data_IF_897372727229
#
_entry.id   IF_897372727229
#
_cell.length_a   1.000
_cell.length_b   1.000
_cell.length_c   1.000
_cell.angle_alpha   90.00
_cell.angle_beta   90.00
_cell.angle_gamma   90.00
#
_symmetry.space_group_name_H-M   'P 1'
#
loop_
_entity.id
_entity.type
_entity.pdbx_description
1 polymer ?
#
# COMPACT_ATOMS: atom_id res chain seq x y z
N UNK A 1 -2.99 13.41 4.18
CA UNK A 1 -3.96 12.09 3.80
C UNK A 1 -4.23 11.68 5.11
N UNK A 2 -3.44 11.50 6.03
CA UNK A 2 -4.01 10.67 7.93
C UNK A 2 -5.02 11.57 8.60
N UNK A 3 -5.17 12.96 8.09
CA UNK A 3 -6.38 13.55 8.87
C UNK A 3 -7.39 13.39 7.62
N UNK A 4 -7.53 13.86 6.74
CA UNK A 4 -8.83 14.45 6.11
C UNK A 4 -9.32 13.40 5.23
N UNK A 5 -8.50 12.44 4.33
CA UNK A 5 -8.56 11.29 3.24
C UNK A 5 -8.57 10.18 4.01
N UNK A 6 -8.52 9.88 5.34
CA UNK A 6 -8.70 8.77 5.87
C UNK A 6 -9.29 8.63 7.45
N UNK A 7 -9.88 7.76 7.87
CA UNK A 7 -10.46 7.31 9.58
C UNK A 7 -9.07 6.81 10.01
N UNK A 8 -9.24 7.21 11.35
CA UNK A 8 -8.11 6.49 12.60
C UNK A 8 -8.24 5.33 11.99
N UNK A 9 -6.98 4.71 11.91
CA UNK A 9 -6.75 2.96 11.87
C UNK A 9 -7.48 2.39 12.80
N UNK A 10 -8.61 1.10 11.92
CA UNK A 10 -8.98 0.43 12.75
C UNK A 10 -8.89 -1.08 12.21
N UNK A 11 -9.32 -1.92 12.89
CA UNK A 11 -9.85 -3.37 12.16
C UNK A 11 -9.02 -3.66 11.23
N UNK A 12 -7.36 -2.95 12.11
CA UNK A 12 -6.40 -3.32 11.11
C UNK A 12 -6.19 -2.70 9.49
N UNK A 13 -7.11 -1.98 8.93
CA UNK A 13 -6.95 -0.91 7.97
C UNK A 13 -6.19 0.02 8.35
N UNK A 14 -4.80 0.65 8.00
CA UNK A 14 -4.29 1.76 8.14
C UNK A 14 -4.65 3.17 7.60
N UNK A 15 -4.88 3.28 6.34
CA UNK A 15 -5.86 4.14 5.73
C UNK A 15 -7.33 4.11 5.25
N UNK A 16 -8.37 3.65 6.45
CA UNK A 16 -10.10 3.50 6.10
C UNK A 16 -10.11 4.49 5.55
N UNK A 17 -11.21 4.67 4.46
CA UNK A 17 -12.34 5.40 4.49
C UNK A 17 -12.66 6.41 5.34
N UNK A 18 -12.62 7.69 5.58
CA UNK A 18 -13.36 8.40 6.32
C UNK A 18 -15.20 7.80 6.27
N UNK A 19 -15.95 8.27 6.89
CA UNK A 19 -16.98 8.38 7.03
C UNK A 19 -17.23 9.79 6.05
N UNK A 20 -18.52 9.42 4.97
CA UNK A 20 -18.33 10.07 3.63
C UNK A 20 -19.02 11.44 4.30
N UNK A 21 -19.41 11.58 4.96
CA UNK A 21 -20.49 13.03 5.98
C UNK A 21 -19.34 14.12 6.25
N UNK A 22 -18.27 13.27 7.15
CA UNK A 22 -16.84 14.08 7.38
C UNK A 22 -16.67 14.26 6.36
N UNK A 23 -15.62 13.49 5.52
CA UNK A 23 -14.81 14.02 4.20
C UNK A 23 -15.73 14.73 3.18
N UNK A 24 -17.20 15.24 2.95
CA UNK A 24 -18.02 16.04 2.05
C UNK A 24 -18.33 17.55 3.07
N UNK A 25 -18.02 17.22 4.14
CA UNK A 25 -18.17 18.63 5.53
C UNK A 25 -16.84 19.13 4.85
N UNK A 26 -15.78 18.09 4.84
CA UNK A 26 -14.30 19.11 4.69
C UNK A 26 -14.48 19.19 3.57
N UNK A 27 -14.75 18.70 1.77
CA UNK A 27 -14.79 19.05 0.79
C UNK A 27 -15.42 20.35 0.72
N UNK A 28 -16.99 20.76 1.62
CA UNK A 28 -17.66 21.96 1.40
C UNK A 28 -16.99 23.37 2.08
N UNK A 29 -16.19 22.86 3.47
CA UNK A 29 -15.25 23.93 4.11
C UNK A 29 -14.44 24.26 2.38
N UNK A 30 -14.03 23.54 2.07
CA UNK A 30 -12.75 23.78 0.86
C UNK A 30 -13.35 24.33 0.02
N UNK A 31 -14.86 24.77 -0.11
CA UNK A 31 -15.26 25.29 -1.27
C UNK A 31 -15.72 24.45 -2.69
N UNK A 32 -15.25 23.34 -2.55
CA UNK A 32 -15.71 21.89 -3.21
C UNK A 32 -17.10 21.51 -3.05
N UNK A 33 -17.82 21.57 -4.38
CA UNK A 33 -19.45 21.00 -4.03
C UNK A 33 -19.70 20.69 -5.51
N UNK A 34 -19.10 20.74 -6.66
CA UNK A 34 -18.71 19.99 -7.86
C UNK A 34 -19.35 20.82 -9.17
N UNK A 35 -19.53 21.87 -8.48
CA UNK A 35 -19.60 23.26 -9.73
C UNK A 35 -18.28 23.18 -10.18
N UNK A 36 -16.79 23.13 -10.09
CA UNK A 36 -16.15 23.13 -10.43
C UNK A 36 -15.20 21.55 -10.49
N UNK A 37 -14.10 21.85 -11.43
CA UNK A 37 -13.27 20.28 -11.25
C UNK A 37 -12.20 20.58 -10.31
N UNK A 38 -11.31 19.45 -9.58
CA UNK A 38 -10.51 19.75 -8.61
C UNK A 38 -9.83 19.05 -9.56
N UNK A 39 -8.38 19.98 -8.96
CA UNK A 39 -6.81 19.41 -9.87
C UNK A 39 -6.23 19.20 -8.07
N UNK A 40 -6.15 17.68 -8.67
CA UNK A 40 -4.95 17.15 -7.47
C UNK A 40 -4.01 16.93 -7.81
N UNK A 41 -2.55 16.87 -6.92
CA UNK A 41 -1.54 17.07 -6.59
C UNK A 41 -0.85 16.37 -5.59
N UNK A 42 0.42 15.29 -5.92
CA UNK A 42 0.99 15.14 -4.55
C UNK A 42 2.47 15.18 -4.75
N UNK A 43 3.70 14.98 -4.42
CA UNK A 43 5.08 14.79 -4.45
C UNK A 43 5.39 13.18 -5.00
N UNK A 44 4.28 12.40 -5.27
CA UNK A 44 4.98 10.96 -6.09
C UNK A 44 3.63 10.83 -7.10
N UNK A 45 3.65 11.40 -8.62
CA UNK A 45 3.02 11.38 -9.58
C UNK A 45 1.41 11.02 -9.05
N UNK A 46 0.99 11.20 -8.09
CA UNK A 46 -0.68 11.02 -7.73
C UNK A 46 -0.09 9.70 -7.03
N UNK A 47 0.82 9.25 -6.74
CA UNK A 47 0.60 8.01 -6.22
C UNK A 47 0.30 7.79 -4.59
N UNK A 48 0.73 8.63 -3.53
CA UNK A 48 0.81 8.67 -2.44
C UNK A 48 -0.45 9.74 -1.53
N UNK A 49 -1.05 10.30 -2.46
CA UNK A 49 -2.02 10.82 -2.22
C UNK A 49 -3.14 11.70 -3.30
N UNK A 50 -2.88 12.00 -4.41
CA UNK A 50 -3.38 12.85 -5.10
C UNK A 50 -4.75 11.99 -5.77
N UNK A 51 -4.14 10.68 -6.29
CA UNK A 51 -4.94 9.44 -6.52
C UNK A 51 -5.91 8.71 -5.78
N UNK A 52 -5.61 9.03 -4.57
CA UNK A 52 -6.78 8.80 -3.40
C UNK A 52 -7.64 9.69 -2.91
N UNK A 53 -7.46 11.17 -3.51
CA UNK A 53 -8.29 12.68 -3.54
C UNK A 53 -9.18 12.15 -4.52
N UNK A 54 -8.61 12.13 -5.88
CA UNK A 54 -9.15 12.02 -6.48
C UNK A 54 -10.33 11.05 -6.88
N UNK A 55 -10.12 9.54 -6.24
CA UNK A 55 -10.63 8.29 -6.63
C UNK A 55 -12.62 9.03 -5.52
N UNK A 56 -11.95 9.34 -4.15
CA UNK A 56 -12.49 9.98 -3.10
C UNK A 56 -13.64 11.15 -3.92
N UNK A 57 -13.54 11.81 -4.44
CA UNK A 57 -14.18 13.22 -5.22
C UNK A 57 -14.88 12.69 -6.18
N UNK A 58 -14.43 11.46 -7.47
CA UNK A 58 -15.11 10.81 -8.41
C UNK A 58 -16.08 10.06 -8.07
N UNK A 59 -15.74 9.02 -6.64
CA UNK A 59 -16.77 8.27 -6.06
C UNK A 59 -18.07 8.94 -5.55
N UNK A 60 -17.87 10.52 -5.14
CA UNK A 60 -18.98 11.41 -4.93
C UNK A 60 -19.55 12.15 -6.13
N UNK A 61 -19.44 11.55 -7.23
CA UNK A 61 -19.53 12.17 -8.46
C UNK A 61 -18.61 14.18 -8.61
N UNK A 62 -17.78 14.01 -7.87
CA UNK A 62 -16.85 15.58 -8.33
C UNK A 62 -16.18 15.03 -9.55
N UNK A 63 -16.08 15.91 -10.71
CA UNK A 63 -15.55 16.02 -11.72
C UNK A 63 -13.85 16.45 -11.13
N UNK A 64 -13.23 15.02 -11.10
CA UNK A 64 -11.29 15.65 -10.64
C UNK A 64 -10.32 14.95 -11.83
N UNK A 65 -9.51 15.65 -11.44
CA UNK A 65 -8.46 14.89 -12.38
C UNK A 65 -6.91 15.32 -11.52
N UNK A 66 -6.24 14.03 -11.62
CA UNK A 66 -4.63 14.37 -11.04
C UNK A 66 -3.76 15.07 -12.17
N UNK A 67 -2.38 16.07 -11.53
CA UNK A 67 -1.70 16.70 -12.00
C UNK A 67 -0.48 15.48 -12.38
N UNK A 68 -0.20 15.36 -13.82
CA UNK A 68 0.59 14.37 -14.22
C UNK A 68 2.37 14.92 -13.66
N UNK A 69 2.81 13.76 -13.53
CA UNK A 69 4.32 14.23 -11.96
C UNK A 69 4.09 15.53 -10.92
N UNK A 70 3.22 15.52 -10.91
CA UNK A 70 2.70 16.12 -9.15
C UNK A 70 3.53 17.25 -9.24
N UNK A 71 3.76 17.70 -7.97
CA UNK A 71 4.73 19.15 -7.61
C UNK A 71 5.78 18.96 -8.39
N UNK A 72 6.67 18.48 -8.45
CA UNK A 72 8.14 18.11 -8.93
C UNK A 72 7.92 18.32 -10.67
N UNK A 73 6.28 18.50 -11.43
CA UNK A 73 6.58 18.58 -12.74
C UNK A 73 6.14 20.06 -12.76
N UNK A 74 5.36 20.45 -12.08
CA UNK A 74 4.67 22.04 -11.55
C UNK A 74 5.63 23.20 -11.80
N UNK A 75 7.03 22.21 -10.96
CA UNK A 75 7.99 23.16 -10.39
C UNK A 75 8.96 23.56 -11.95
N UNK A 76 8.99 22.25 -12.35
CA UNK A 76 9.86 22.18 -13.37
C UNK A 76 9.28 22.68 -14.86
N UNK A 77 8.25 22.92 -14.69
CA UNK A 77 7.27 23.61 -15.90
C UNK A 77 7.65 25.77 -15.71
N UNK A 78 8.14 26.06 -14.58
CA UNK A 78 7.97 27.17 -13.98
C UNK A 78 7.13 27.88 -13.38
N UNK A 79 5.83 26.94 -13.40
CA UNK A 79 5.13 27.77 -12.93
C UNK A 79 4.60 28.42 -11.56
N UNK A 80 4.02 29.63 -11.30
CA UNK A 80 3.95 30.60 -10.20
C UNK A 80 4.09 29.72 -8.64
N UNK A 81 4.62 29.74 -8.16
CA UNK A 81 4.42 29.58 -6.92
C UNK A 81 3.73 30.33 -6.04
N UNK A 82 3.18 30.26 -4.32
CA UNK A 82 3.12 30.77 -3.49
C UNK A 82 3.41 30.21 -2.22
N UNK A 83 3.44 31.14 -1.24
CA UNK A 83 4.03 30.53 0.07
C UNK A 83 3.76 31.59 1.18
N UNK A 84 3.30 30.92 2.25
CA UNK A 84 2.52 31.49 3.62
C UNK A 84 1.58 30.99 4.06
N UNK A 85 0.47 31.34 4.64
CA UNK A 85 -0.92 30.91 4.82
C UNK A 85 -1.74 30.28 3.87
N UNK A 86 -2.78 29.06 4.09
CA UNK A 86 -3.09 29.09 2.76
C UNK A 86 -4.52 30.07 2.78
N UNK A 87 -4.53 30.63 1.70
CA UNK A 87 -6.04 31.65 1.33
C UNK A 87 -6.80 30.46 1.02
N UNK A 88 -7.65 30.03 1.93
CA UNK A 88 -8.79 29.30 1.68
C UNK A 88 -9.95 29.97 0.65
N UNK A 89 -10.53 29.08 -0.31
CA UNK A 89 -11.96 29.26 -0.90
C UNK A 89 -12.84 29.43 0.29
N UNK A 90 -14.16 30.58 -0.44
CA UNK A 90 -15.56 30.83 0.37
C UNK A 90 -16.12 28.89 0.50
N UNK A 91 -16.07 28.46 2.02
CA UNK A 91 -16.75 27.45 2.09
C UNK A 91 -18.16 27.61 1.24
N UNK A 92 -18.45 26.13 1.07
CA UNK A 92 -20.24 26.29 0.17
C UNK A 92 -21.19 25.35 1.20
N UNK A 93 -22.35 26.06 0.74
CA UNK A 93 -23.30 25.46 2.19
C UNK A 93 -24.26 24.43 1.36
N UNK A 94 -24.31 23.84 0.40
CA UNK A 94 -24.72 23.03 -0.47
C UNK A 94 -24.07 21.90 -0.88
N UNK A 95 -24.84 20.74 -0.90
CA UNK A 95 -23.66 19.86 -1.36
C UNK A 95 -24.96 18.57 -2.31
N UNK A 96 -25.03 18.76 -3.55
CA UNK A 96 -26.08 18.14 -4.28
C UNK A 96 -25.62 16.99 -5.29
N UNK A 97 -24.83 16.43 -4.62
CA UNK A 97 -24.26 15.05 -5.01
C UNK A 97 -24.23 13.75 -4.69
N UNK A 98 -23.71 12.39 -4.98
CA UNK A 98 -23.77 11.20 -3.99
C UNK A 98 -23.35 11.77 -2.79
N UNK A 99 -23.88 11.29 -1.86
CA UNK A 99 -23.69 11.18 -0.25
C UNK A 99 -22.75 10.65 -0.09
N UNK A 100 -22.58 9.01 -0.67
CA UNK A 100 -22.08 7.62 0.34
C UNK A 100 -20.52 7.39 -0.91
N UNK A 101 -19.62 6.97 -0.62
CA UNK A 101 -18.63 6.97 -1.84
C UNK A 101 -18.88 5.32 -2.75
N UNK A 102 -19.13 5.55 -4.08
CA UNK A 102 -19.06 4.31 -4.91
C UNK A 102 -17.90 4.05 -5.63
N UNK A 103 -18.56 2.87 -5.99
CA UNK A 103 -17.31 1.40 -6.50
C UNK A 103 -16.50 1.22 -5.41
N UNK A 104 -17.21 0.97 -4.46
CA UNK A 104 -15.75 0.12 -3.55
C UNK A 104 -16.51 -1.21 -2.64
N UNK A 105 -15.71 -1.78 -2.18
CA UNK A 105 -16.29 -3.27 -1.61
C UNK A 105 -15.42 -2.82 -0.05
N UNK A 106 -16.19 -3.29 0.93
CA UNK A 106 -15.73 -4.01 2.02
C UNK A 106 -15.17 -5.15 2.16
N UNK A 107 -14.25 -5.50 2.88
CA UNK A 107 -13.42 -7.07 3.08
C UNK A 107 -14.38 -8.40 2.52
N UNK A 108 -15.54 -8.32 3.35
CA UNK A 108 -16.94 -9.67 3.35
C UNK A 108 -17.68 -8.86 2.05
N UNK A 109 -17.72 -8.29 1.19
CA UNK A 109 -18.19 -8.27 -0.08
C UNK A 109 -17.67 -8.38 -1.20
N UNK A 110 -16.19 -9.12 -1.25
CA UNK A 110 -15.49 -9.15 -2.14
C UNK A 110 -16.04 -10.20 -2.83
N UNK A 111 -16.17 -10.75 -3.87
CA UNK A 111 -16.39 -11.81 -4.64
C UNK A 111 -15.74 -12.98 -4.31
N UNK A 112 -16.13 -14.12 -3.88
CA UNK A 112 -14.82 -14.92 -3.78
C UNK A 112 -13.56 -15.67 -5.34
N UNK A 113 -14.60 -15.08 -6.38
CA UNK A 113 -14.32 -15.20 -7.75
C UNK A 113 -13.60 -14.03 -8.74
N UNK A 114 -13.52 -12.73 -7.72
CA UNK A 114 -13.12 -11.81 -8.02
C UNK A 114 -11.61 -11.68 -8.71
N UNK A 115 -11.39 -11.06 -9.61
CA UNK A 115 -10.22 -10.54 -10.02
C UNK A 115 -9.09 -9.18 -9.26
N UNK A 116 -8.63 -9.67 -8.11
CA UNK A 116 -7.81 -9.06 -7.36
C UNK A 116 -6.68 -8.48 -7.89
N UNK A 117 -6.21 -7.25 -7.97
CA UNK A 117 -5.49 -6.75 -7.90
C UNK A 117 -4.31 -5.95 -7.27
N UNK A 118 -3.15 -6.49 -6.79
CA UNK A 118 -2.38 -5.72 -6.02
C UNK A 118 -1.46 -4.43 -6.47
N UNK A 119 -1.16 -3.43 -5.77
CA UNK A 119 -0.25 -2.13 -6.44
C UNK A 119 0.78 -1.76 -5.35
N UNK A 120 0.64 -2.99 -4.46
CA UNK A 120 2.19 -2.76 -3.85
C UNK A 120 3.82 -3.44 -4.68
N UNK A 121 4.94 -2.80 -4.44
CA UNK A 121 5.99 -3.91 -5.05
C UNK A 121 5.97 -4.99 -5.03
N UNK A 122 7.03 -5.43 -5.86
CA UNK A 122 6.81 -7.39 -5.66
C UNK A 122 7.34 -8.10 -4.84
N UNK A 123 8.55 -7.31 -3.66
CA UNK A 123 9.17 -7.92 -2.93
C UNK A 123 8.08 -7.65 -1.47
N UNK A 124 6.81 -6.73 -1.30
CA UNK A 124 6.30 -7.07 -0.78
C UNK A 124 4.98 -7.87 -0.57
N UNK A 125 4.66 -8.13 -2.14
CA UNK A 125 3.77 -8.96 -2.59
C UNK A 125 4.33 -10.45 -2.13
N UNK A 126 5.30 -10.73 -2.94
CA UNK A 126 5.91 -11.74 -2.30
C UNK A 126 5.68 -12.85 -1.40
N UNK A 127 5.90 -14.05 -0.90
CA UNK A 127 5.58 -14.85 -0.25
C UNK A 127 6.87 -15.04 0.96
N UNK A 128 7.16 -15.44 2.02
CA UNK A 128 8.26 -15.53 2.70
C UNK A 128 7.72 -15.27 4.12
N UNK A 129 8.97 -15.11 5.15
CA UNK A 129 8.75 -15.67 6.67
C UNK A 129 8.42 -14.77 7.23
N UNK A 130 8.70 -13.19 6.68
CA UNK A 130 8.86 -11.87 7.64
C UNK A 130 8.07 -11.16 7.00
N UNK A 131 7.08 -10.33 6.91
CA UNK A 131 7.02 -8.82 6.45
C UNK A 131 8.00 -7.88 5.76
N UNK A 132 8.67 -7.39 5.01
CA UNK A 132 10.38 -6.33 4.44
C UNK A 132 9.17 -5.51 4.50
N UNK A 133 8.62 -4.78 4.83
CA UNK A 133 7.53 -3.77 5.12
C UNK A 133 7.16 -3.48 6.55
N UNK A 134 7.71 -1.98 7.25
CA UNK A 134 7.25 -1.64 8.49
C UNK A 134 5.44 -1.72 8.51
N UNK A 135 4.59 -1.22 7.56
CA UNK A 135 3.30 -1.42 7.27
C UNK A 135 2.80 -2.75 6.55
N UNK A 136 3.44 -3.65 6.56
CA UNK A 136 2.49 -4.84 6.46
C UNK A 136 2.51 -5.96 7.19
N UNK A 137 0.92 -6.04 7.96
CA UNK A 137 1.45 -6.60 8.99
C UNK A 137 1.58 -8.09 8.83
N UNK A 138 1.95 -8.83 7.73
CA UNK A 138 2.32 -10.43 7.30
C UNK A 138 2.83 -10.10 5.86
N UNK A 139 3.50 -11.47 5.57
CA UNK A 139 4.58 -10.85 3.90
C UNK A 139 3.53 -11.84 3.53
N UNK A 140 3.20 -11.49 2.21
CA UNK A 140 2.47 -12.03 0.93
C UNK A 140 1.33 -11.10 0.66
N UNK A 141 0.44 -11.98 0.10
CA UNK A 141 -0.58 -10.99 -0.41
C UNK A 141 -2.33 -11.77 -0.45
N UNK A 142 -3.54 -11.61 -0.64
CA UNK A 142 -4.73 -12.11 -1.26
C UNK A 142 -4.45 -13.33 -2.03
N UNK A 143 -4.53 -14.50 -1.93
CA UNK A 143 -4.54 -15.37 -2.33
C UNK A 143 -5.12 -15.39 -3.74
N UNK A 144 -4.49 -15.59 -4.36
CA UNK A 144 -5.32 -15.66 -6.17
C UNK A 144 -4.97 -14.14 -6.33
N UNK A 145 -4.45 -12.80 -6.08
CA UNK A 145 -4.48 -11.60 -6.66
C UNK A 145 -3.08 -11.33 -7.22
N UNK A 146 -3.19 -10.33 -8.14
CA UNK A 146 -2.25 -10.35 -9.47
C UNK A 146 -1.23 -9.51 -8.66
N UNK A 147 -0.37 -9.21 -9.07
CA UNK A 147 0.73 -7.87 -8.84
C UNK A 147 1.02 -6.86 -9.90
N UNK A 148 0.50 -6.03 -10.01
CA UNK A 148 0.56 -4.85 -10.28
C UNK A 148 1.07 -3.31 -10.07
N UNK A 149 2.44 -3.37 -9.27
CA UNK A 149 3.24 -2.39 -8.99
C UNK A 149 3.29 -1.24 -9.75
N UNK A 150 2.17 -0.06 -8.76
CA UNK A 150 2.36 1.27 -9.34
C UNK A 150 2.69 1.70 -9.86
N UNK A 151 4.61 2.18 -9.78
CA UNK A 151 5.01 2.25 -10.01
C UNK A 151 5.70 2.02 -11.60
N UNK A 152 5.35 0.78 -11.82
CA UNK A 152 5.44 0.59 -12.99
C UNK A 152 4.89 1.23 -14.38
N UNK A 153 4.28 2.08 -14.03
CA UNK A 153 3.40 3.04 -15.04
C UNK A 153 4.43 4.59 -14.48
N UNK A 154 5.43 4.49 -13.64
CA UNK A 154 5.71 5.95 -13.59
C UNK A 154 7.24 5.96 -14.13
N UNK A 155 7.94 7.00 -14.65
CA UNK A 155 8.83 7.28 -15.65
C UNK A 155 9.65 8.65 -15.21
N UNK A 156 10.82 8.50 -15.43
CA UNK A 156 11.96 9.57 -14.90
C UNK A 156 12.04 10.42 -15.86
N UNK A 157 11.83 11.38 -16.63
CA UNK A 157 11.84 12.46 -18.01
C UNK A 157 12.45 13.52 -17.48
N UNK A 158 13.79 13.88 -17.95
CA UNK A 158 14.29 15.51 -17.57
C UNK A 158 14.73 15.69 -16.39
N UNK A 159 14.95 14.25 -15.53
CA UNK A 159 15.34 14.26 -13.80
C UNK A 159 13.47 14.43 -13.20
N UNK A 160 12.17 14.03 -13.31
CA UNK A 160 10.86 14.57 -13.34
C UNK A 160 9.88 13.24 -13.22
N UNK A 161 9.72 13.42 -11.89
CA UNK A 161 8.23 11.83 -12.63
C UNK A 161 7.44 12.06 -13.46
N UNK A 162 6.98 11.35 -14.23
CA UNK A 162 5.72 11.34 -15.39
C UNK A 162 5.08 9.82 -15.21
N UNK A 163 3.53 9.73 -15.58
CA UNK A 163 3.48 9.07 -16.22
C UNK A 163 3.35 8.35 -17.14
N UNK A 164 3.58 6.74 -17.58
CA UNK A 164 4.04 6.44 -19.04
C UNK A 164 3.10 6.42 -20.20
N UNK A 165 3.39 6.52 -21.33
CA UNK A 165 2.18 6.90 -22.72
C UNK A 165 1.39 5.97 -21.93
N UNK A 166 -0.07 6.38 -23.16
CA UNK A 166 -1.09 5.52 -22.23
C UNK A 166 -0.97 3.84 -23.22
N UNK A 167 0.09 4.14 -24.08
CA UNK A 167 -0.09 3.32 -24.23
C UNK A 167 0.73 1.53 -23.71
N UNK A 168 1.92 2.71 -23.13
CA UNK A 168 2.81 1.95 -22.54
C UNK A 168 1.54 1.34 -21.59
N UNK A 169 1.07 2.37 -20.79
CA UNK A 169 0.34 2.06 -19.29
C UNK A 169 -0.52 0.99 -19.43
N UNK A 170 -1.14 0.73 -20.76
CA UNK A 170 -1.77 0.34 -21.32
C UNK A 170 -1.39 -1.21 -21.28
N UNK A 171 -0.10 -1.72 -22.15
CA UNK A 171 0.49 -2.54 -21.67
C UNK A 171 0.70 -3.23 -20.65
N UNK A 172 0.85 -2.21 -19.60
CA UNK A 172 1.36 -2.70 -18.27
C UNK A 172 0.34 -3.36 -17.73
N UNK A 173 -0.59 -2.91 -17.51
CA UNK A 173 -1.80 -3.57 -17.21
C UNK A 173 -2.48 -4.40 -17.40
N UNK A 174 -2.30 -4.33 -18.97
CA UNK A 174 -3.10 -5.76 -19.91
C UNK A 174 -2.12 -7.15 -19.67
N UNK A 175 -0.70 -6.62 -19.44
CA UNK A 175 0.49 -7.66 -19.17
C UNK A 175 0.12 -8.73 -17.73
N UNK A 176 -0.39 -7.58 -16.54
CA UNK A 176 -0.69 -8.28 -15.40
C UNK A 176 -2.27 -9.16 -15.34
N UNK A 177 -3.55 -8.13 -15.95
CA UNK A 177 -4.53 -8.70 -15.87
C UNK A 177 -5.38 -9.39 -16.96
N UNK A 178 -4.84 -8.92 -18.36
CA UNK A 178 -5.54 -9.01 -19.36
C UNK A 178 -6.11 -10.51 -19.45
N UNK A 179 -5.16 -11.60 -19.36
CA UNK A 179 -5.55 -13.35 -19.27
C UNK A 179 -6.59 -13.61 -18.32
N UNK A 180 -6.53 -12.74 -17.16
CA UNK A 180 -7.62 -12.96 -16.16
C UNK A 180 -8.62 -12.57 -15.98
N UNK A 181 -9.42 -11.69 -16.75
CA UNK A 181 -10.51 -11.04 -16.86
C UNK A 181 -11.35 -11.68 -18.73
N UNK A 182 -12.36 -11.38 -18.03
CA UNK A 182 -13.43 -11.94 -19.53
C UNK A 182 -13.39 -10.97 -20.74
N UNK A 183 -13.31 -9.90 -20.48
CA UNK A 183 -13.34 -8.81 -21.39
C UNK A 183 -11.64 -7.41 -20.99
N UNK A 184 -10.90 -8.24 -21.55
CA UNK A 184 -9.60 -6.95 -21.24
C UNK A 184 -9.55 -5.60 -21.45
N UNK A 185 -10.80 -5.39 -22.51
CA UNK A 185 -10.90 -3.64 -22.75
C UNK A 185 -11.84 -3.12 -21.27
N UNK A 186 -12.12 -4.05 -20.53
CA UNK A 186 -13.13 -3.37 -19.55
C UNK A 186 -12.96 -4.36 -18.33
N UNK A 187 -12.19 -3.32 -17.22
CA UNK A 187 -11.26 -3.87 -15.89
C UNK A 187 -12.81 -3.47 -14.33
N UNK A 188 -14.11 -2.93 -15.13
CA UNK A 188 -14.70 -2.45 -14.11
C UNK A 188 -14.89 -3.31 -13.24
N UNK A 189 -15.09 -4.85 -13.30
CA UNK A 189 -15.63 -5.79 -12.41
C UNK A 189 -14.49 -6.15 -11.51
N UNK A 190 -12.65 -5.81 -11.97
CA UNK A 190 -11.47 -6.29 -10.85
C UNK A 190 -12.00 -5.36 -8.94
N UNK A 191 -11.43 -6.13 -8.44
CA UNK A 191 -11.31 -4.94 -7.13
C UNK A 191 -9.63 -5.13 -7.23
N UNK A 192 -9.13 -3.69 -7.03
CA UNK A 192 -8.36 -3.24 -7.10
C UNK A 192 -7.70 -2.74 -5.38
N UNK A 193 -6.94 -3.27 -5.43
CA UNK A 193 -5.82 -2.93 -4.12
C UNK A 193 -4.67 -2.98 -3.48
N UNK A 194 -3.91 -2.93 -2.77
CA UNK A 194 -3.00 -2.48 -1.79
C UNK A 194 -2.21 -2.70 -0.57
N UNK A 195 -1.45 -2.15 0.16
CA UNK A 195 -1.33 -1.88 1.42
C UNK A 195 -2.13 -1.63 2.39
N UNK A 196 -3.04 -0.24 1.53
CA UNK A 196 -4.14 0.51 3.04
C UNK A 196 -4.76 1.16 1.70
N UNK A 197 -4.90 1.10 0.67
CA UNK A 197 -6.13 1.65 -0.49
C UNK A 197 -5.12 2.88 -0.97
N UNK A 198 -4.23 3.59 -0.94
CA UNK A 198 -3.43 4.68 -1.19
C UNK A 198 -3.39 4.42 -2.73
N UNK A 199 -2.24 3.63 -2.98
CA UNK A 199 -1.34 3.70 -4.06
C UNK A 199 -2.42 2.48 -5.24
N UNK A 200 -3.40 1.73 -4.84
CA UNK A 200 -4.48 1.06 -5.06
C UNK A 200 -5.13 2.16 -6.45
N UNK A 201 -5.58 3.30 -5.84
CA UNK A 201 -5.98 4.56 -6.56
C UNK A 201 -5.16 5.11 -7.80
N UNK A 202 -4.09 5.05 -7.71
CA UNK A 202 -3.24 5.29 -8.74
C UNK A 202 -3.64 4.45 -10.14
N UNK A 203 -3.45 2.86 -9.78
CA UNK A 203 -3.69 2.23 -10.38
C UNK A 203 -5.56 2.46 -11.19
N UNK A 204 -6.69 1.92 -10.44
CA UNK A 204 -7.16 2.78 -10.75
C UNK A 204 -7.71 4.25 -11.65
N UNK A 205 -7.11 4.79 -11.25
CA UNK A 205 -7.10 6.19 -12.00
C UNK A 205 -6.29 5.99 -13.29
N UNK A 206 -5.14 5.25 -13.30
CA UNK A 206 -4.69 4.63 -14.86
C UNK A 206 -5.22 3.79 -15.58
N UNK A 207 -5.71 3.02 -15.09
CA UNK A 207 -6.91 1.92 -15.88
C UNK A 207 -8.13 3.01 -16.22
N UNK A 208 -8.75 4.44 -15.78
CA UNK A 208 -9.73 4.66 -16.07
C UNK A 208 -9.14 5.35 -17.21
N UNK A 209 -8.07 6.01 -17.17
CA UNK A 209 -7.07 7.22 -17.95
C UNK A 209 -6.70 6.63 -19.48
N UNK A 210 -6.54 5.14 -19.38
CA UNK A 210 -6.31 4.56 -20.74
C UNK A 210 -7.30 4.05 -21.25
N UNK A 211 -8.63 4.30 -20.62
CA UNK A 211 -9.75 3.39 -21.36
C UNK A 211 -10.21 2.15 -20.86
N UNK A 212 -9.53 1.76 -19.57
CA UNK A 212 -9.58 0.24 -19.57
C UNK A 212 -11.27 -0.18 -17.98
N UNK A 213 -11.71 1.30 -18.13
CA UNK A 213 -13.14 1.21 -17.30
C UNK A 213 -12.02 1.32 -16.05
N UNK A 214 -13.34 1.59 -14.79
CA UNK A 214 -13.17 1.99 -13.34
C UNK A 214 -13.34 1.07 -12.37
N UNK A 215 -12.05 0.22 -11.86
CA UNK A 215 -11.98 -1.21 -11.24
C UNK A 215 -13.01 -0.41 -10.07
N UNK A 216 -13.23 -1.65 -8.83
CA UNK A 216 -13.49 -1.26 -7.49
C UNK A 216 -12.71 -1.10 -6.77
N UNK A 217 -12.32 -0.09 -5.79
CA UNK A 217 -11.28 -0.22 -4.97
C UNK A 217 -11.94 -0.98 -3.86
N UNK A 218 -10.72 -2.29 -3.08
CA UNK A 218 -10.70 -2.34 -1.51
C UNK A 218 -9.64 -1.88 -1.03
N UNK A 219 -10.21 -0.96 -0.32
CA UNK A 219 -9.65 0.18 0.82
C UNK A 219 -8.56 -0.16 2.14
N UNK A 220 -9.50 -1.34 2.72
CA UNK A 220 -8.80 -1.80 3.62
C UNK A 220 -7.34 -2.56 3.34
N UNK A 221 -7.56 -3.21 2.00
CA UNK A 221 -7.02 -3.83 1.93
C UNK A 221 -5.61 -4.32 2.32
N UNK A 222 -4.23 -4.59 2.16
CA UNK A 222 -3.38 -5.90 2.49
C UNK A 222 -3.51 -5.93 3.95
N UNK A 223 -3.37 -4.66 4.50
CA UNK A 223 -3.80 -4.18 5.85
C UNK A 223 -4.94 -4.79 7.07
N UNK A 224 -5.82 -4.60 6.19
CA UNK A 224 -7.23 -5.06 6.82
C UNK A 224 -7.04 -6.49 6.92
N UNK A 225 -6.96 -7.42 5.39
CA UNK A 225 -7.00 -8.60 4.94
C UNK A 225 -6.49 -9.48 5.94
N UNK A 226 -4.99 -9.35 6.23
CA UNK A 226 -3.73 -9.81 6.77
C UNK A 226 -4.27 -9.98 8.20
N UNK A 227 -4.50 -8.99 8.73
CA UNK A 227 -4.87 -8.47 10.53
C UNK A 227 -5.90 -9.24 10.68
N UNK A 228 -7.37 -9.45 9.72
CA UNK A 228 -9.03 -10.09 10.14
C UNK A 228 -8.35 -11.97 9.96
N UNK A 229 -7.63 -11.83 8.78
CA UNK A 229 -6.78 -13.22 8.53
C UNK A 229 -6.08 -14.01 9.40
N UNK A 230 -5.28 -12.77 10.05
CA UNK A 230 -4.00 -13.11 10.67
C UNK A 230 -3.84 -14.94 10.86
N UNK A 231 -4.84 -15.68 11.74
CA UNK A 231 -4.31 -17.07 12.19
C UNK A 231 -4.33 -17.85 11.20
N UNK A 232 -5.28 -18.37 9.66
CA UNK A 232 -5.20 -18.94 8.99
C UNK A 232 -3.64 -18.33 8.16
N UNK A 233 -3.92 -17.01 7.93
CA UNK A 233 -2.48 -16.78 7.02
C UNK A 233 -1.16 -17.25 8.13
N UNK A 234 -1.10 -16.73 9.01
CA UNK A 234 0.51 -17.09 9.86
C UNK A 234 0.67 -18.99 9.71
N UNK A 235 -0.23 -19.53 9.45
CA UNK A 235 -0.10 -21.65 9.82
C UNK A 235 -0.37 -21.13 8.43
N UNK A 236 -0.91 -20.35 6.92
CA UNK A 236 -0.08 -21.24 5.71
C UNK A 236 1.00 -20.93 5.51
N UNK A 237 1.71 -19.43 6.42
CA UNK A 237 2.96 -19.56 6.08
C UNK A 237 3.99 -20.36 7.10
N UNK A 238 3.88 -20.96 7.95
CA UNK A 238 4.32 -21.96 8.58
C UNK A 238 4.60 -23.25 8.24
N UNK A 239 3.48 -23.54 8.01
CA UNK A 239 3.70 -24.61 6.70
C UNK A 239 4.38 -24.65 5.43
N UNK A 240 3.90 -23.50 4.76
CA UNK A 240 4.92 -23.60 3.11
C UNK A 240 6.62 -23.12 3.46
N UNK A 241 6.37 -22.33 4.47
CA UNK A 241 8.03 -21.79 4.42
C UNK A 241 8.73 -22.72 5.62
N UNK A 242 8.24 -23.21 6.62
CA UNK A 242 8.61 -23.91 7.64
C UNK A 242 9.49 -23.28 8.84
N UNK A 243 8.50 -21.85 8.76
CA UNK A 243 9.06 -20.73 9.87
C UNK A 243 8.63 -19.33 9.24
N UNK A 244 7.68 -18.86 10.41
CA UNK A 244 7.35 -17.37 9.69
C UNK A 244 7.70 -16.64 11.74
N UNK A 245 8.28 -15.56 11.38
CA UNK A 245 8.61 -14.36 12.01
C UNK A 245 7.71 -13.50 12.02
N UNK A 246 7.41 -13.01 13.42
CA UNK A 246 6.58 -12.04 14.13
C UNK A 246 7.51 -11.06 13.99
N UNK A 247 7.97 -9.63 13.35
CA UNK A 247 8.78 -8.88 14.26
C UNK A 247 8.10 -8.13 15.30
N UNK A 248 8.66 -7.84 16.21
CA UNK A 248 8.69 -7.05 17.82
C UNK A 248 9.40 -6.08 17.63
N UNK A 249 10.14 -5.71 16.83
CA UNK A 249 11.27 -4.41 16.53
C UNK A 249 10.29 -3.99 14.88
N UNK A 250 10.51 -2.92 14.75
CA UNK A 250 10.64 -1.85 13.65
C UNK A 250 11.24 -3.10 12.37
N UNK A 251 10.61 -2.97 10.78
CA UNK A 251 11.78 -3.47 10.20
C UNK A 251 12.60 -3.39 9.47
N UNK A 252 13.94 -3.50 9.49
CA UNK A 252 15.19 -2.47 9.15
C UNK A 252 15.91 -2.86 8.28
N UNK A 253 15.42 -3.78 6.93
CA UNK A 253 16.01 -4.45 6.11
C UNK A 253 16.19 -3.57 5.07
N UNK A 254 15.62 -2.07 5.03
CA UNK A 254 15.95 -1.32 4.09
C UNK A 254 17.16 -0.62 4.74
N UNK A 255 17.74 -0.42 6.00
CA UNK A 255 18.46 0.71 6.33
C UNK A 255 19.85 -0.15 7.09
N UNK A 256 19.67 -1.55 7.25
CA UNK A 256 20.53 -2.10 8.16
C UNK A 256 21.02 -3.61 7.67
N UNK A 257 22.05 -3.65 8.20
CA UNK A 257 22.88 -5.31 7.15
C UNK A 257 22.25 -6.20 8.07
N UNK A 258 22.48 -7.57 6.90
CA UNK A 258 21.59 -8.63 7.49
C UNK A 258 22.59 -8.84 8.35
N UNK A 259 21.96 -10.16 9.64
CA UNK A 259 22.22 -11.08 10.57
C UNK A 259 23.65 -11.45 10.13
N UNK A 260 24.79 -11.05 11.01
CA UNK A 260 26.20 -11.65 10.76
C UNK A 260 27.03 -12.58 12.12
N UNK A 261 26.04 -13.84 12.03
CA UNK A 261 27.20 -14.21 13.67
C UNK A 261 28.44 -14.09 14.32
N UNK A 262 29.39 -13.82 13.50
CA UNK A 262 30.41 -13.55 13.86
C UNK A 262 30.85 -12.19 14.14
N UNK A 263 29.91 -11.35 13.46
CA UNK A 263 30.33 -10.21 13.99
C UNK A 263 28.95 -9.06 14.96
N UNK A 264 27.99 -10.24 14.80
CA UNK A 264 26.58 -9.82 15.56
C UNK A 264 26.33 -10.29 16.87
N UNK A 265 25.97 -9.79 18.21
CA UNK A 265 25.40 -10.86 19.39
C UNK A 265 24.39 -11.07 18.80
N UNK A 266 23.91 -12.69 18.83
CA UNK A 266 22.78 -13.48 18.80
C UNK A 266 22.28 -13.83 20.40
N UNK A 267 21.09 -12.89 20.80
CA UNK A 267 20.35 -13.36 21.68
C UNK A 267 18.89 -14.22 21.47
N UNK A 268 18.59 -15.27 21.82
CA UNK A 268 17.50 -16.39 22.44
C UNK A 268 16.90 -16.30 23.22
N UNK A 269 15.85 -16.33 23.42
CA UNK A 269 14.84 -15.78 24.60
C UNK A 269 15.97 -14.29 25.39
N UNK A 270 16.48 -13.82 25.15
CA UNK A 270 17.63 -12.95 26.30
C UNK A 270 18.52 -12.99 26.57
N UNK A 271 18.90 -14.81 26.00
CA UNK A 271 20.47 -14.93 26.33
C UNK A 271 20.61 -15.07 25.36
N UNK A 272 22.46 -14.29 25.34
CA UNK A 272 23.08 -14.88 24.15
C UNK A 272 23.70 -16.17 24.05
N UNK A 273 23.88 -16.46 22.65
CA UNK A 273 24.17 -18.22 22.73
C UNK A 273 25.32 -17.94 21.76
N UNK A 274 26.59 -19.06 22.17
CA UNK A 274 27.63 -18.93 21.88
C UNK A 274 27.86 -19.12 20.15
N UNK A 275 28.48 -19.53 19.58
CA UNK A 275 28.59 -20.21 18.72
C UNK A 275 29.35 -21.77 18.74
N UNK A 276 28.92 -22.98 17.99
CA UNK A 276 28.29 -22.58 16.46
C UNK A 276 26.84 -22.86 17.31
N UNK A 277 25.98 -22.07 16.27
CA UNK A 277 24.78 -21.68 16.28
C UNK A 277 23.89 -22.78 16.42
N UNK A 278 22.50 -23.21 16.84
CA UNK A 278 21.71 -24.04 16.46
C UNK A 278 21.26 -23.86 15.40
N UNK A 279 20.69 -25.09 14.34
CA UNK A 279 20.63 -24.79 12.66
C UNK A 279 19.11 -24.03 12.76
N UNK A 280 17.92 -23.66 13.60
CA UNK A 280 17.30 -23.26 13.97
C UNK A 280 17.19 -21.48 14.16
N UNK A 281 17.96 -21.65 15.21
CA UNK A 281 18.58 -20.05 14.83
C UNK A 281 19.35 -19.36 14.00
N UNK A 282 20.59 -19.89 12.83
CA UNK A 282 21.01 -19.93 11.89
C UNK A 282 19.95 -19.30 10.63
N UNK A 283 19.08 -20.05 11.04
CA UNK A 283 17.82 -20.31 9.94
C UNK A 283 16.87 -18.87 10.22
N UNK A 284 16.49 -19.02 11.53
CA UNK A 284 15.94 -17.16 12.36
C UNK A 284 16.61 -16.26 11.75
N UNK A 285 18.20 -15.90 12.10
CA UNK A 285 19.09 -14.92 11.87
C UNK A 285 19.11 -14.90 10.33
N UNK A 286 18.68 -15.37 9.18
CA UNK A 286 19.22 -15.10 8.02
C UNK A 286 18.22 -14.33 7.62
N UNK A 287 17.33 -14.18 7.93
CA UNK A 287 16.07 -13.43 7.47
C UNK A 287 16.18 -11.77 8.75
N UNK A 288 16.80 -11.58 8.98
CA UNK A 288 16.88 -10.34 10.73
C UNK A 288 17.64 -9.71 9.97
N UNK A 289 18.47 -8.69 10.80
CA UNK A 289 18.87 -7.20 10.12
C UNK A 289 19.60 -7.09 11.48
N UNK A 290 20.78 -6.49 11.95
CA UNK A 290 21.00 -5.62 12.73
C UNK A 290 19.79 -4.65 13.40
N UNK A 291 20.10 -4.92 14.95
CA UNK A 291 19.15 -3.81 15.63
C UNK A 291 17.56 -4.68 15.56
N UNK A 292 17.52 -5.96 14.83
CA UNK A 292 15.44 -6.45 14.66
C UNK A 292 15.42 -7.68 16.01
N UNK A 293 14.20 -7.51 16.16
CA UNK A 293 13.63 -8.51 17.42
C UNK A 293 12.55 -9.25 16.78
N UNK A 294 12.63 -10.27 16.81
CA UNK A 294 11.05 -11.15 16.18
C UNK A 294 10.75 -12.52 17.29
N UNK A 295 9.74 -12.88 17.14
CA UNK A 295 9.65 -14.49 17.68
C UNK A 295 9.31 -15.08 16.51
N UNK A 296 10.21 -16.29 16.44
CA UNK A 296 10.27 -17.14 14.91
C UNK A 296 9.93 -18.36 15.73
N UNK A 297 8.18 -18.77 14.77
CA UNK A 297 7.49 -19.37 14.45
C UNK A 297 8.00 -20.94 14.20
N UNK A 298 8.29 -22.06 14.38
CA UNK A 298 8.31 -22.77 13.36
C UNK A 298 7.54 -24.24 13.10
N UNK A 299 7.76 -24.61 11.92
CA UNK A 299 7.05 -26.02 11.86
C UNK A 299 7.11 -27.18 12.69
N UNK A 300 6.47 -27.92 13.11
CA UNK A 300 6.70 -28.79 14.43
C UNK A 300 6.78 -28.00 15.83
N UNK A 301 5.92 -26.94 16.47
CA UNK A 301 6.01 -25.92 17.36
C UNK A 301 6.94 -25.42 18.39
N UNK A 302 8.31 -25.49 17.79
CA UNK A 302 9.06 -24.90 18.37
C UNK A 302 8.70 -23.12 18.26
N UNK A 303 8.74 -22.17 19.29
CA UNK A 303 9.00 -21.02 19.21
C UNK A 303 10.12 -20.35 19.86
N UNK A 304 10.60 -19.16 19.50
CA UNK A 304 11.59 -18.77 20.00
C UNK A 304 11.92 -17.25 19.96
N UNK A 305 12.11 -16.48 20.73
CA UNK A 305 12.56 -14.99 20.54
C UNK A 305 13.83 -14.88 20.09
N UNK A 306 14.19 -14.16 18.90
CA UNK A 306 15.51 -13.95 18.42
C UNK A 306 15.61 -12.24 18.45
N UNK A 307 16.93 -12.00 18.61
CA UNK A 307 17.53 -10.81 18.79
C UNK A 307 19.07 -10.52 17.77
N UNK A 308 18.86 -9.45 17.49
CA UNK A 308 20.30 -8.99 16.65
C UNK A 308 20.90 -7.54 17.26
N UNK A 309 21.78 -7.69 18.13
CA UNK A 309 22.40 -6.79 18.43
C UNK A 309 23.74 -6.16 17.98
N UNK A 310 24.42 -5.31 17.91
CA UNK A 310 25.65 -4.84 18.21
C UNK A 310 26.77 -6.08 18.90
N UNK A 311 27.57 -6.32 18.85
CA UNK A 311 28.59 -7.32 19.13
C UNK A 311 28.84 -5.85 20.90
N UNK A 312 28.80 -6.03 21.52
CA UNK A 312 29.13 -4.86 22.84
C UNK A 312 30.98 -4.76 22.39
N UNK A 313 31.67 -3.87 22.91
CA UNK A 313 33.06 -3.74 22.67
C UNK A 313 33.72 -4.70 24.32
N UNK A 314 34.04 -5.83 24.18
CA UNK A 314 34.17 -6.48 25.41
C UNK A 314 35.68 -5.39 26.01
#
# INVERSE_FOLDING_TARGET
MDQDLAAPPCNGARHPLPPADKFIQWCMEHGVDGRRPVLCYDDTCGGLGACRLWWMLQSLGVEAYVLDGGYQAYQHAGLPLEEGPEKRAAPVVEWRLERDFRHHVRIHQIPPNAVLVDARAAPRYQYGVRSLFGGDPLPGHIEGALNLPFMCNIVTQDGVPRIRSKEEAQQNILAAVGDHVRNPQDLSQCVFQCGSGVTACFNIAMATHVGLGTPFLYCGSWSEYATVHRVPLTRQIVEREGLFIQLLSPCLCATQPKAQPDIHSILVDGKEVRQPLPEKVQRAISYLHLGEKGVAYFKGGRTMTVEVQPKGKL
#
